data_IF_474459845801
#
_entry.id   IF_474459845801
#
_cell.length_a   1.000
_cell.length_b   1.000
_cell.length_c   1.000
_cell.angle_alpha   90.00
_cell.angle_beta   90.00
_cell.angle_gamma   90.00
#
_symmetry.space_group_name_H-M   'P 1'
#
loop_
_entity.id
_entity.type
_entity.pdbx_description
1 polymer ?
#
# COMPACT_ATOMS: atom_id res chain seq x y z
N UNK A 1 12.21 -1.15 -2.81
CA UNK A 1 11.28 -0.42 -2.36
C UNK A 1 9.90 -0.75 -2.35
N UNK A 2 8.50 -1.41 -1.46
CA UNK A 2 7.88 -1.91 -1.93
C UNK A 2 6.99 -1.31 -2.48
N UNK A 3 6.81 -0.12 -3.21
CA UNK A 3 5.67 0.46 -3.91
C UNK A 3 3.92 0.28 -4.16
N UNK A 4 4.53 -1.48 -4.33
CA UNK A 4 3.34 -2.48 -4.87
C UNK A 4 2.35 -2.36 -3.60
N UNK A 5 2.80 -2.47 -2.27
CA UNK A 5 1.60 -2.53 -1.22
C UNK A 5 1.09 -1.22 -1.24
N UNK A 6 1.06 -0.25 -1.78
CA UNK A 6 0.68 1.12 -1.78
C UNK A 6 -1.24 1.17 -2.27
N UNK A 7 -0.92 0.71 -3.50
CA UNK A 7 -1.47 0.57 -4.60
C UNK A 7 -2.39 -0.16 -4.52
N UNK A 8 -2.50 -1.14 -3.49
CA UNK A 8 -2.91 -2.22 -2.14
C UNK A 8 -4.17 -1.39 -1.56
N UNK A 9 -3.25 -0.75 -0.87
CA UNK A 9 -4.55 0.29 -0.14
C UNK A 9 -5.40 1.36 -0.26
N UNK A 10 -4.53 1.61 -1.74
CA UNK A 10 -5.86 3.01 -2.48
C UNK A 10 -7.29 1.76 -2.79
N UNK A 11 -6.82 0.52 -3.50
CA UNK A 11 -8.08 0.10 -4.20
C UNK A 11 -8.59 -0.67 -2.56
N UNK A 12 -7.87 -0.95 -1.86
CA UNK A 12 -8.77 -1.58 -0.60
C UNK A 12 -9.65 -0.16 -0.08
N UNK A 13 -9.34 0.88 0.19
CA UNK A 13 -10.05 1.64 0.76
C UNK A 13 -11.24 2.35 -0.12
N UNK A 14 -10.40 2.54 -1.57
CA UNK A 14 -11.39 3.06 -2.78
C UNK A 14 -11.53 2.40 -4.09
N UNK A 15 -12.33 1.41 -4.06
CA UNK A 15 -12.29 0.37 -4.70
C UNK A 15 -13.30 0.66 -6.11
N UNK A 16 -13.99 1.41 -5.84
CA UNK A 16 -14.70 2.10 -7.24
C UNK A 16 -13.52 3.41 -7.73
N UNK A 17 -12.35 3.70 -7.43
CA UNK A 17 -11.54 4.41 -8.20
C UNK A 17 -11.20 3.43 -9.86
N UNK A 18 -11.45 2.52 -9.37
CA UNK A 18 -11.20 1.79 -11.07
C UNK A 18 -12.01 1.94 -12.16
N UNK A 19 -13.11 2.61 -12.04
CA UNK A 19 -14.24 3.20 -12.65
C UNK A 19 -13.48 4.61 -13.47
N UNK A 20 -12.80 5.03 -13.09
CA UNK A 20 -11.93 6.52 -13.12
C UNK A 20 -10.63 6.41 -14.50
N UNK A 21 -10.36 4.78 -13.97
CA UNK A 21 -9.07 3.92 -14.94
C UNK A 21 -9.63 3.38 -15.99
N UNK A 22 -10.93 2.57 -16.28
CA UNK A 22 -11.06 2.00 -17.28
C UNK A 22 -11.79 2.95 -18.14
N UNK A 23 -11.07 2.41 -19.49
CA UNK A 23 -11.42 3.09 -21.09
C UNK A 23 -13.37 2.88 -21.17
N UNK A 24 -13.12 4.18 -21.47
CA UNK A 24 -15.26 3.97 -21.88
C UNK A 24 -16.09 4.45 -21.14
N UNK A 25 -15.75 4.41 -19.73
CA UNK A 25 -16.29 4.94 -18.20
C UNK A 25 -16.55 6.23 -18.28
N UNK A 26 -17.92 6.55 -18.36
CA UNK A 26 -18.11 8.04 -18.13
C UNK A 26 -18.18 8.42 -17.15
N UNK A 27 -16.13 9.35 -16.89
CA UNK A 27 -16.21 9.97 -15.51
C UNK A 27 -17.57 10.73 -14.78
N UNK A 28 -18.16 10.77 -15.68
CA UNK A 28 -19.56 12.14 -15.15
C UNK A 28 -20.18 11.33 -13.94
N UNK A 29 -20.75 9.64 -14.16
CA UNK A 29 -21.55 8.83 -13.27
C UNK A 29 -20.63 8.90 -11.74
N UNK A 30 -21.02 9.90 -11.24
CA UNK A 30 -20.27 9.60 -9.64
C UNK A 30 -21.22 8.84 -9.01
N UNK A 31 -20.55 8.07 -7.97
CA UNK A 31 -21.38 7.82 -6.99
C UNK A 31 -22.88 8.49 -6.48
N UNK A 32 -22.77 9.99 -6.56
CA UNK A 32 -24.08 10.62 -6.54
C UNK A 32 -25.28 10.79 -7.81
N UNK A 33 -24.66 10.78 -9.08
CA UNK A 33 -26.05 10.29 -9.81
C UNK A 33 -25.96 9.33 -9.90
N UNK A 34 -25.75 8.36 -9.81
CA UNK A 34 -26.34 6.61 -8.87
C UNK A 34 -27.28 6.84 -7.81
N UNK A 35 -27.45 8.25 -7.15
CA UNK A 35 -28.21 8.28 -5.81
C UNK A 35 -27.47 7.22 -4.59
N UNK A 36 -25.93 7.11 -4.68
CA UNK A 36 -25.61 6.53 -3.92
C UNK A 36 -24.85 7.40 -2.94
N UNK A 37 -24.65 7.19 -1.81
CA UNK A 37 -23.99 8.31 -0.84
C UNK A 37 -22.75 7.72 -0.89
N UNK A 38 -21.57 8.83 -1.53
CA UNK A 38 -20.28 8.22 -1.27
C UNK A 38 -19.59 7.73 0.04
N UNK A 39 -19.89 7.70 1.02
CA UNK A 39 -19.09 6.95 1.99
C UNK A 39 -19.57 5.75 2.62
N UNK A 40 -21.19 5.37 2.49
CA UNK A 40 -21.48 4.56 3.15
C UNK A 40 -20.73 2.41 2.81
N UNK A 41 -20.19 1.84 3.72
CA UNK A 41 -19.25 0.88 3.02
C UNK A 41 -20.28 -0.50 2.32
N UNK A 42 -22.12 0.06 1.97
CA UNK A 42 -23.04 -0.72 1.12
C UNK A 42 -23.24 -0.49 -0.36
N UNK A 43 -22.40 0.65 -0.40
CA UNK A 43 -22.91 1.39 -1.84
C UNK A 43 -21.92 1.51 -2.88
N UNK A 44 -20.43 0.70 -2.14
CA UNK A 44 -19.61 0.50 -3.11
C UNK A 44 -19.86 0.09 -4.23
N UNK A 45 -19.52 -0.01 -5.31
CA UNK A 45 -19.80 -0.50 -6.71
C UNK A 45 -18.96 -1.92 -7.24
N UNK A 46 -17.43 -1.70 -6.79
CA UNK A 46 -16.66 -2.97 -6.16
C UNK A 46 -16.00 -3.30 -5.35
N UNK A 47 -15.41 -4.47 -5.21
CA UNK A 47 -14.72 -4.99 -3.78
C UNK A 47 -13.74 -5.60 -4.45
N UNK A 48 -12.12 -5.26 -3.79
CA UNK A 48 -11.03 -5.12 -4.20
C UNK A 48 -11.05 -6.78 -3.21
N UNK A 49 -10.09 -7.81 -3.90
CA UNK A 49 -9.17 -9.08 -3.50
C UNK A 49 -7.70 -9.05 -3.82
N UNK A 50 -6.99 -9.32 -3.10
CA UNK A 50 -6.15 -9.62 -3.76
C UNK A 50 -5.51 -11.28 -3.77
N UNK A 51 -6.04 -12.01 -4.53
CA UNK A 51 -6.09 -13.46 -4.72
C UNK A 51 -4.63 -14.12 -4.80
N UNK A 52 -3.88 -15.64 -4.81
CA UNK A 52 -2.99 -16.43 -5.04
C UNK A 52 -3.54 -17.55 -5.73
N UNK A 53 -3.05 -17.28 -6.96
CA UNK A 53 -2.89 -18.53 -7.97
C UNK A 53 -1.75 -19.66 -7.42
N UNK A 54 -2.69 -20.62 -6.92
CA UNK A 54 -2.12 -21.90 -6.42
C UNK A 54 -1.09 -22.68 -6.83
N UNK A 55 -0.99 -22.49 -7.89
CA UNK A 55 0.06 -23.82 -8.77
C UNK A 55 1.38 -23.27 -9.12
N UNK A 56 1.95 -22.00 -9.41
CA UNK A 56 3.24 -21.39 -9.10
C UNK A 56 3.75 -19.97 -8.92
N UNK A 57 3.21 -19.97 -7.32
CA UNK A 57 3.69 -18.69 -6.53
C UNK A 57 3.97 -17.28 -7.29
N UNK A 58 2.59 -17.19 -7.99
CA UNK A 58 2.44 -15.97 -8.80
C UNK A 58 0.88 -15.40 -8.16
N UNK A 59 1.28 -14.48 -7.50
CA UNK A 59 -0.06 -13.49 -6.82
C UNK A 59 -0.46 -12.51 -8.22
N UNK A 60 -1.54 -12.39 -8.24
CA UNK A 60 -2.26 -11.25 -8.72
C UNK A 60 -1.92 -9.96 -7.74
N UNK A 61 -1.65 -8.71 -8.01
CA UNK A 61 -1.96 -7.80 -7.22
C UNK A 61 -3.12 -7.22 -6.79
N UNK A 62 -4.17 -7.51 -7.56
CA UNK A 62 -5.54 -7.50 -6.79
C UNK A 62 -6.66 -8.02 -7.89
N UNK A 63 -7.72 -8.30 -7.85
CA UNK A 63 -9.05 -8.23 -8.35
C UNK A 63 -9.80 -7.55 -8.13
N UNK A 64 -10.97 -6.51 -8.80
CA UNK A 64 -12.14 -6.78 -8.54
C UNK A 64 -12.88 -6.69 -9.06
N UNK A 65 -13.81 -7.05 -8.06
CA UNK A 65 -15.08 -8.09 -8.25
C UNK A 65 -16.46 -6.64 -8.28
N UNK A 66 -17.67 -6.94 -9.37
CA UNK A 66 -18.08 -5.86 -8.97
C UNK A 66 -19.10 -6.21 -7.65
N UNK A 67 -19.75 -5.52 -7.31
CA UNK A 67 -20.97 -5.83 -6.34
C UNK A 67 -22.15 -6.20 -6.39
N UNK A 68 -22.60 -6.96 -5.61
CA UNK A 68 -24.31 -7.62 -5.86
C UNK A 68 -25.00 -6.68 -6.49
N UNK A 69 -25.26 -5.64 -5.54
CA UNK A 69 -25.80 -3.96 -6.12
C UNK A 69 -25.67 -3.95 -7.53
N UNK A 70 -25.08 -4.31 -8.37
CA UNK A 70 -24.65 -4.18 -9.58
C UNK A 70 -25.48 -5.39 -10.66
N UNK A 71 -26.12 -6.36 -10.30
CA UNK A 71 -26.89 -7.08 -10.55
C UNK A 71 -25.89 -8.23 -11.37
N UNK A 72 -24.50 -8.21 -11.51
CA UNK A 72 -23.48 -9.20 -12.36
C UNK A 72 -22.07 -9.19 -11.64
N UNK A 73 -22.00 -9.59 -9.86
CA UNK A 73 -21.38 -9.60 -9.25
C UNK A 73 -19.99 -10.92 -9.24
N UNK A 74 -20.50 -12.17 -9.75
CA UNK A 74 -19.80 -13.80 -9.92
C UNK A 74 -19.46 -13.47 -11.80
N UNK A 75 -20.27 -12.93 -12.39
CA UNK A 75 -20.13 -13.03 -14.41
C UNK A 75 -19.61 -11.36 -14.18
N UNK A 76 -19.30 -10.27 -14.20
CA UNK A 76 -19.35 -8.99 -14.66
C UNK A 76 -20.53 -8.62 -15.80
N UNK A 77 -20.24 -7.42 -16.34
CA UNK A 77 -21.25 -6.86 -17.50
C UNK A 77 -20.27 -5.77 -18.18
N UNK A 78 -20.73 -5.60 -19.46
CA UNK A 78 -19.80 -4.63 -20.12
C UNK A 78 -19.68 -3.73 -19.36
N UNK A 79 -20.44 -2.91 -18.64
CA UNK A 79 -20.24 -1.65 -17.83
C UNK A 79 -19.48 -1.40 -16.39
N UNK A 80 -19.67 -3.10 -16.08
CA UNK A 80 -18.94 -3.13 -14.84
C UNK A 80 -18.43 -5.22 -14.80
N UNK A 81 -17.14 -4.35 -15.36
CA UNK A 81 -16.17 -6.23 -15.86
C UNK A 81 -15.61 -6.71 -14.22
N UNK A 82 -15.16 -7.49 -14.47
CA UNK A 82 -14.50 -8.11 -13.01
C UNK A 82 -12.77 -7.58 -14.10
N UNK A 83 -11.83 -6.48 -12.74
CA UNK A 83 -10.55 -5.98 -13.22
C UNK A 83 -9.82 -6.73 -12.48
N UNK A 84 -9.06 -7.51 -13.44
CA UNK A 84 -7.65 -7.89 -12.90
C UNK A 84 -6.61 -6.69 -12.97
N UNK A 85 -6.14 -6.48 -11.88
CA UNK A 85 -5.27 -5.26 -11.62
C UNK A 85 -3.68 -5.71 -11.32
N UNK A 86 -2.73 -5.47 -12.14
CA UNK A 86 -1.45 -5.00 -12.06
C UNK A 86 -0.82 -4.23 -11.73
N UNK A 87 0.42 -3.91 -11.00
CA UNK A 87 0.99 -2.72 -10.61
C UNK A 87 2.30 -3.23 -10.41
N UNK A 88 2.77 -3.05 -12.02
CA UNK A 88 4.69 -2.69 -12.26
C UNK A 88 5.47 -1.85 -12.26
N UNK A 89 5.98 -1.52 -11.26
CA UNK A 89 6.83 -0.18 -11.12
C UNK A 89 8.09 -0.31 -11.06
N UNK A 90 8.74 -1.61 -11.63
CA UNK A 90 10.44 -1.73 -12.17
C UNK A 90 10.15 -2.71 -13.57
N UNK A 91 11.60 -2.73 -13.75
CA UNK A 91 12.01 -3.48 -15.14
C UNK A 91 11.57 -4.80 -14.89
N UNK A 92 10.83 -5.49 -15.93
CA UNK A 92 10.63 -6.95 -15.26
C UNK A 92 10.69 -7.68 -16.60
N UNK A 93 11.59 -8.26 -17.37
CA UNK A 93 11.30 -9.00 -18.96
C UNK A 93 10.56 -9.93 -18.83
N UNK A 94 10.11 -10.61 -18.15
CA UNK A 94 9.24 -11.76 -17.53
C UNK A 94 7.44 -11.18 -17.90
N UNK A 95 7.40 -9.94 -17.70
CA UNK A 95 6.28 -9.43 -16.72
C UNK A 95 4.69 -10.06 -17.85
N UNK A 96 4.80 -9.54 -19.03
CA UNK A 96 3.88 -9.82 -20.29
C UNK A 96 3.27 -11.11 -20.09
N UNK A 97 4.41 -12.31 -20.07
CA UNK A 97 3.77 -13.61 -20.44
C UNK A 97 3.49 -14.16 -18.96
N UNK A 98 3.95 -13.79 -17.67
CA UNK A 98 3.16 -13.70 -16.56
C UNK A 98 2.16 -13.12 -16.78
N UNK A 99 1.82 -12.22 -17.07
CA UNK A 99 0.32 -11.46 -16.43
C UNK A 99 -0.64 -12.51 -17.73
N UNK A 100 -0.21 -12.36 -18.84
CA UNK A 100 -0.87 -13.16 -19.84
C UNK A 100 -1.46 -14.57 -19.10
N UNK A 101 -0.59 -15.23 -18.64
CA UNK A 101 -0.17 -16.72 -17.76
C UNK A 101 -1.20 -16.51 -16.49
N UNK A 102 -1.35 -15.90 -16.24
CA UNK A 102 -1.95 -15.23 -14.67
C UNK A 102 -3.41 -14.71 -15.10
N UNK A 103 -3.43 -14.50 -16.09
CA UNK A 103 -5.33 -13.57 -16.66
C UNK A 103 -5.46 -15.08 -16.90
N UNK A 104 -5.58 -15.84 -17.74
CA UNK A 104 -5.79 -17.03 -18.23
C UNK A 104 -6.21 -18.10 -17.19
N UNK A 105 -5.13 -18.03 -16.34
CA UNK A 105 -5.26 -19.30 -15.32
C UNK A 105 -6.39 -18.40 -14.78
N UNK A 106 -6.72 -17.29 -13.89
CA UNK A 106 -7.66 -16.37 -13.11
C UNK A 106 -9.37 -17.01 -14.04
N UNK A 107 -9.52 -16.89 -15.25
CA UNK A 107 -10.63 -17.17 -15.99
C UNK A 107 -10.22 -18.45 -16.06
N UNK A 108 -9.40 -20.01 -16.13
CA UNK A 108 -10.08 -20.81 -15.73
C UNK A 108 -10.33 -21.28 -14.54
N UNK A 109 -10.07 -20.62 -13.70
CA UNK A 109 -10.71 -20.51 -11.81
C UNK A 109 -11.78 -20.45 -11.62
N UNK A 110 -12.34 -19.43 -12.41
CA UNK A 110 -13.52 -18.92 -12.28
C UNK A 110 -14.20 -18.25 -13.82
N UNK A 111 -14.58 -19.70 -13.80
CA UNK A 111 -15.52 -20.00 -15.15
C UNK A 111 -16.91 -19.27 -15.58
N UNK A 112 -17.31 -18.51 -15.00
CA UNK A 112 -18.76 -18.17 -14.50
C UNK A 112 -18.40 -16.49 -15.09
N UNK A 113 -17.06 -16.05 -14.82
CA UNK A 113 -16.67 -14.46 -15.64
C UNK A 113 -17.08 -14.61 -16.95
N UNK A 114 -17.58 -13.52 -17.21
CA UNK A 114 -17.71 -13.43 -19.04
C UNK A 114 -17.13 -12.01 -19.24
N UNK A 115 -17.17 -11.16 -18.49
CA UNK A 115 -16.52 -9.97 -18.79
C UNK A 115 -16.07 -9.47 -17.76
N UNK A 116 -14.79 -9.48 -18.11
CA UNK A 116 -13.41 -8.77 -17.54
C UNK A 116 -12.47 -7.81 -18.41
N UNK A 117 -11.44 -7.20 -17.55
CA UNK A 117 -10.92 -6.38 -18.11
C UNK A 117 -9.21 -6.29 -17.28
N UNK A 118 -8.13 -6.23 -17.93
CA UNK A 118 -7.06 -6.48 -17.18
C UNK A 118 -6.28 -5.04 -17.31
N UNK A 119 -6.09 -4.25 -15.95
CA UNK A 119 -5.49 -3.17 -16.07
C UNK A 119 -4.17 -3.21 -14.95
N UNK A 120 -3.47 -1.95 -15.90
CA UNK A 120 -1.75 -2.73 -15.56
C UNK A 120 -1.15 -1.25 -15.39
N UNK A 121 -0.83 -0.68 -14.09
CA UNK A 121 -0.23 0.53 -13.93
C UNK A 121 1.37 0.54 -13.70
N UNK A 122 1.58 1.80 -14.53
CA UNK A 122 3.43 1.32 -14.76
C UNK A 122 3.66 2.96 -14.69
N UNK A 123 5.15 3.43 -14.05
CA UNK A 123 5.50 4.73 -13.78
C UNK A 123 5.69 5.62 -15.08
N UNK A 124 5.97 5.01 -15.84
CA UNK A 124 6.18 5.31 -17.13
C UNK A 124 6.09 4.38 -18.70
N UNK A 125 6.33 4.71 -19.80
CA UNK A 125 5.81 4.15 -21.07
C UNK A 125 7.67 3.21 -21.44
N UNK A 126 8.32 3.65 -20.88
CA UNK A 126 9.72 3.32 -20.96
C UNK A 126 10.30 2.08 -20.39
N UNK A 127 9.80 1.15 -19.47
CA UNK A 127 9.63 0.22 -19.08
C UNK A 127 10.24 -1.05 -19.36
N UNK A 128 11.02 -1.74 -19.64
CA UNK A 128 11.16 -3.08 -19.69
C UNK A 128 10.29 -4.18 -19.63
N UNK A 129 9.79 -4.52 -20.24
CA UNK A 129 8.48 -5.47 -19.48
C UNK A 129 8.36 -7.06 -20.21
N UNK A 130 9.51 -7.22 -21.07
CA UNK A 130 9.60 -7.97 -22.62
C UNK A 130 9.49 -7.68 -23.53
N UNK A 131 9.30 -9.06 -24.39
CA UNK A 131 8.45 -9.23 -25.68
C UNK A 131 7.57 -9.29 -25.71
N UNK A 132 6.71 -8.54 -26.71
CA UNK A 132 4.86 -8.09 -26.95
C UNK A 132 4.68 -9.08 -28.04
N UNK A 133 5.95 -10.10 -29.39
CA UNK A 133 5.29 -10.47 -30.43
C UNK A 133 4.19 -11.65 -30.33
N UNK A 134 4.80 -12.61 -29.51
CA UNK A 134 3.46 -13.85 -29.10
C UNK A 134 2.48 -13.30 -28.69
N UNK A 135 2.49 -12.35 -27.76
CA UNK A 135 1.13 -11.88 -26.97
C UNK A 135 0.48 -10.94 -27.46
N UNK A 136 0.58 -10.62 -28.56
CA UNK A 136 0.03 -9.07 -29.41
C UNK A 136 -1.61 -9.01 -29.21
N UNK A 137 -2.21 -9.89 -29.26
CA UNK A 137 -3.65 -9.45 -29.39
C UNK A 137 -4.31 -10.05 -27.87
N UNK A 138 -3.20 -10.61 -26.90
CA UNK A 138 -3.40 -10.26 -25.17
C UNK A 138 -3.45 -8.64 -25.05
N UNK A 139 -2.00 -8.37 -25.15
CA UNK A 139 -1.89 -6.97 -24.98
C UNK A 139 -2.92 -6.09 -25.56
N UNK A 140 -3.39 -6.08 -26.35
CA UNK A 140 -4.16 -5.01 -26.77
C UNK A 140 -5.37 -4.77 -26.40
N UNK A 141 -6.24 -6.07 -25.57
CA UNK A 141 -6.82 -6.06 -24.75
C UNK A 141 -6.26 -5.64 -23.15
N UNK A 142 -5.11 -5.07 -22.95
CA UNK A 142 -5.20 -4.78 -21.91
C UNK A 142 -5.14 -2.71 -21.89
N UNK A 143 -5.50 -2.62 -20.72
CA UNK A 143 -5.38 -1.20 -20.75
C UNK A 143 -4.47 -0.40 -19.49
N UNK A 144 -3.65 -0.08 -20.06
CA UNK A 144 -2.24 0.60 -19.57
C UNK A 144 -2.23 1.84 -18.97
N UNK A 145 -1.96 2.27 -17.77
CA UNK A 145 -1.80 3.41 -16.89
C UNK A 145 -0.45 4.12 -16.68
N UNK A 146 -0.18 4.94 -17.56
CA UNK A 146 1.08 5.77 -17.25
C UNK A 146 0.98 6.41 -16.17
N UNK A 147 1.71 6.52 -15.01
CA UNK A 147 1.29 7.53 -14.20
C UNK A 147 2.21 8.84 -14.55
N UNK A 148 2.99 8.58 -15.13
CA UNK A 148 3.71 10.06 -15.55
C UNK A 148 3.05 10.75 -16.53
N UNK A 149 2.62 10.12 -17.38
CA UNK A 149 1.25 11.21 -18.16
C UNK A 149 -0.03 10.92 -17.54
N UNK A 150 0.01 10.74 -16.81
CA UNK A 150 -1.29 11.39 -15.81
C UNK A 150 -1.15 11.70 -15.01
N UNK A 151 0.25 12.19 -14.33
CA UNK A 151 0.67 13.13 -13.59
C UNK A 151 0.49 14.95 -14.64
N UNK A 152 0.39 14.78 -15.58
CA UNK A 152 0.75 15.88 -16.23
C UNK A 152 -0.40 16.44 -16.73
N UNK A 153 -1.60 15.61 -16.51
CA UNK A 153 -3.00 16.02 -16.50
C UNK A 153 -3.59 17.52 -15.81
N UNK A 154 -3.93 18.71 -16.45
CA UNK A 154 -4.16 19.54 -15.17
C UNK A 154 -5.53 19.34 -14.47
N UNK A 155 -6.42 18.38 -14.57
CA UNK A 155 -7.67 18.22 -13.84
C UNK A 155 -7.75 16.50 -13.60
N UNK A 156 -7.34 16.13 -12.63
CA UNK A 156 -7.75 14.70 -12.21
C UNK A 156 -8.35 14.73 -11.12
N UNK A 157 -9.49 13.49 -11.08
CA UNK A 157 -9.94 13.57 -10.13
C UNK A 157 -8.97 13.09 -8.52
N UNK A 158 -9.36 13.66 -7.29
CA UNK A 158 -8.56 13.21 -6.18
C UNK A 158 -7.92 12.13 -6.26
N UNK A 159 -8.64 10.85 -6.18
CA UNK A 159 -8.51 9.66 -6.35
C UNK A 159 -7.50 9.20 -7.18
N UNK A 160 -7.74 9.77 -8.37
CA UNK A 160 -6.82 9.34 -9.51
C UNK A 160 -5.39 10.27 -9.18
N UNK A 161 -5.48 11.43 -8.74
CA UNK A 161 -4.60 11.93 -8.60
C UNK A 161 -3.79 11.32 -7.14
N UNK A 162 -4.41 10.99 -6.57
CA UNK A 162 -3.56 10.02 -5.11
C UNK A 162 -2.48 8.88 -5.83
N UNK A 163 -3.13 8.29 -7.03
CA UNK A 163 -2.14 7.12 -7.71
C UNK A 163 -0.87 8.15 -8.20
N UNK A 164 -0.50 9.08 -8.80
CA UNK A 164 0.68 9.79 -9.26
C UNK A 164 1.66 10.20 -8.27
N UNK A 165 0.94 10.52 -7.03
CA UNK A 165 2.12 10.41 -5.64
C UNK A 165 3.32 10.00 -5.88
N UNK A 166 3.44 8.39 -5.99
CA UNK A 166 4.78 8.18 -6.06
C UNK A 166 5.66 8.75 -7.73
N UNK A 167 5.54 9.06 -8.48
CA UNK A 167 6.25 9.68 -9.34
C UNK A 167 6.04 10.89 -9.51
N UNK A 168 5.42 11.55 -8.55
CA UNK A 168 4.97 13.37 -8.77
C UNK A 168 6.82 14.17 -8.21
N UNK A 169 7.13 14.76 -8.74
CA UNK A 169 7.94 15.77 -8.66
C UNK A 169 7.87 16.08 -7.19
N UNK A 170 9.24 16.07 -6.30
CA UNK A 170 8.96 16.53 -4.80
C UNK A 170 8.26 18.37 -4.76
N UNK A 171 8.64 18.44 -5.11
CA UNK A 171 7.70 20.40 -5.34
C UNK A 171 6.42 20.60 -5.63
N UNK A 172 6.09 19.12 -6.18
CA UNK A 172 4.27 19.05 -6.27
C UNK A 172 3.89 18.42 -5.39
N UNK A 173 4.53 17.64 -4.19
CA UNK A 173 4.12 16.41 -3.30
C UNK A 173 3.09 17.24 -2.59
N UNK A 174 3.62 18.49 -1.73
CA UNK A 174 2.80 19.21 -1.02
C UNK A 174 1.33 19.58 -1.51
N UNK A 175 1.36 20.38 -2.55
CA UNK A 175 0.06 20.93 -3.32
C UNK A 175 -0.90 19.56 -3.81
N UNK A 176 -0.03 18.92 -4.55
CA UNK A 176 -1.11 17.55 -4.84
C UNK A 176 -1.70 17.06 -3.56
N UNK A 177 -0.98 16.57 -2.38
CA UNK A 177 -1.51 15.79 -1.14
C UNK A 177 -2.49 16.81 -0.24
N UNK A 178 -2.33 18.02 -0.26
CA UNK A 178 -3.15 18.53 0.25
C UNK A 178 -4.49 18.55 -0.34
N UNK A 179 -4.51 19.25 -1.54
CA UNK A 179 -5.64 18.82 -2.74
C UNK A 179 -6.51 17.79 -2.73
N UNK A 180 -5.60 16.17 -2.79
CA UNK A 180 -6.46 15.89 -2.49
C UNK A 180 -7.13 15.11 -0.94
N UNK A 181 -6.63 15.59 0.03
CA UNK A 181 -6.50 15.52 1.33
C UNK A 181 -8.24 16.64 1.44
N UNK A 182 -7.98 17.87 0.80
CA UNK A 182 -9.49 18.69 0.90
C UNK A 182 -10.79 18.17 0.83
N UNK A 183 -10.62 17.31 -0.43
CA UNK A 183 -11.66 16.57 -1.39
C UNK A 183 -11.73 15.34 -0.58
N UNK A 184 -11.08 14.81 -0.05
CA UNK A 184 -11.05 12.85 0.30
C UNK A 184 -10.03 13.36 1.81
N UNK A 185 -10.75 13.62 3.01
CA UNK A 185 -10.01 13.40 4.33
C UNK A 185 -9.39 12.08 4.85
N UNK A 186 -10.44 11.03 4.62
CA UNK A 186 -10.77 9.55 4.98
C UNK A 186 -9.13 8.97 4.25
N UNK A 187 -8.33 9.51 3.70
CA UNK A 187 -7.21 8.85 2.75
C UNK A 187 -5.99 9.64 3.59
N UNK A 188 -6.09 10.31 4.74
CA UNK A 188 -5.35 10.75 5.51
C UNK A 188 -3.99 9.95 5.38
N UNK A 189 -4.50 8.57 5.89
CA UNK A 189 -3.39 7.55 6.15
C UNK A 189 -2.54 6.91 4.88
N UNK A 190 -3.45 6.86 3.90
CA UNK A 190 -2.68 6.09 2.70
C UNK A 190 -1.92 7.42 2.10
N UNK A 191 -2.04 8.61 1.92
CA UNK A 191 -1.21 9.89 1.78
C UNK A 191 0.10 10.07 2.55
N UNK A 192 -0.06 9.92 3.84
CA UNK A 192 1.21 10.07 4.73
C UNK A 192 1.85 8.84 4.98
N UNK A 193 1.27 7.68 4.31
CA UNK A 193 2.16 6.47 4.34
C UNK A 193 2.91 6.48 2.56
N UNK A 194 2.57 6.94 1.63
CA UNK A 194 3.13 7.50 0.34
C UNK A 194 3.83 8.35 0.66
N UNK A 195 3.84 9.63 1.43
CA UNK A 195 4.87 10.59 1.83
C UNK A 195 6.11 10.13 2.45
N UNK A 196 5.74 9.51 3.45
CA UNK A 196 7.07 8.65 4.29
C UNK A 196 7.90 7.95 3.64
N UNK A 197 7.38 6.96 2.72
CA UNK A 197 7.85 6.34 1.67
C UNK A 197 9.14 7.08 0.48
N UNK A 198 8.12 8.13 -0.13
CA UNK A 198 9.07 8.84 -0.73
C UNK A 198 9.99 10.16 -0.33
N UNK A 199 9.87 10.40 1.13
CA UNK A 199 10.65 11.47 1.78
C UNK A 199 11.43 10.81 2.54
N UNK A 200 11.70 9.56 2.97
CA UNK A 200 12.46 9.08 4.07
C UNK A 200 13.48 9.86 5.04
N UNK A 201 13.19 10.33 4.38
CA UNK A 201 14.69 11.79 5.19
C UNK A 201 13.97 12.99 5.79
N UNK A 202 12.81 12.82 6.05
CA UNK A 202 12.12 13.73 6.68
C UNK A 202 10.99 13.01 7.96
N UNK A 203 11.09 13.78 8.86
CA UNK A 203 10.35 13.31 10.20
C UNK A 203 9.26 13.43 9.52
N UNK A 204 8.52 12.90 10.59
CA UNK A 204 6.69 12.16 10.66
C UNK A 204 6.01 14.01 10.60
N UNK A 205 6.48 14.85 11.53
CA UNK A 205 6.11 16.21 11.80
C UNK A 205 6.67 17.32 10.18
N UNK A 206 7.22 16.95 9.76
CA UNK A 206 7.85 17.94 8.19
C UNK A 206 6.95 17.42 7.21
N UNK A 207 6.29 15.78 7.46
CA UNK A 207 5.97 14.69 6.41
C UNK A 207 4.22 15.57 7.00
N UNK A 208 4.04 15.64 7.70
CA UNK A 208 2.23 16.27 8.13
C UNK A 208 2.34 17.72 7.85
N UNK A 209 3.43 18.98 7.67
CA UNK A 209 3.37 19.88 7.30
C UNK A 209 3.13 19.69 5.54
N UNK A 210 3.96 18.97 4.99
CA UNK A 210 3.92 18.58 4.07
C UNK A 210 2.59 18.74 3.18
N UNK A 211 1.67 17.15 3.88
CA UNK A 211 0.39 17.18 3.83
C UNK A 211 -0.68 18.13 3.68
N UNK A 212 0.06 19.15 4.97
CA UNK A 212 -1.03 20.21 5.23
C UNK A 212 -2.24 19.75 6.24
N UNK A 213 -1.55 18.75 7.47
CA UNK A 213 -2.79 18.24 8.71
C UNK A 213 -2.08 18.64 9.39
N UNK A 214 -3.18 19.07 10.64
CA UNK A 214 -2.93 20.23 11.49
C UNK A 214 -2.29 19.20 12.34
N UNK A 215 -1.14 19.22 13.34
CA UNK A 215 -0.62 18.39 14.38
C UNK A 215 -1.67 18.36 15.67
N UNK A 216 -2.48 19.23 15.53
CA UNK A 216 -3.24 18.88 16.73
C UNK A 216 -4.83 17.79 16.43
N UNK A 217 -5.06 17.78 14.68
CA UNK A 217 -6.04 17.01 14.74
C UNK A 217 -5.57 15.71 14.81
N UNK A 218 -4.16 15.03 14.43
CA UNK A 218 -3.82 14.13 14.72
C UNK A 218 -3.28 13.46 16.18
N UNK A 219 -3.60 14.20 17.23
CA UNK A 219 -3.79 13.91 18.36
C UNK A 219 -4.78 13.29 18.40
N UNK A 220 -5.64 13.27 18.07
CA UNK A 220 -7.23 13.09 18.16
C UNK A 220 -7.52 11.53 17.53
N UNK A 221 -6.36 11.24 16.56
CA UNK A 221 -6.95 10.16 15.55
C UNK A 221 -6.16 9.15 15.88
N UNK A 222 -6.92 7.77 15.70
CA UNK A 222 -6.81 6.84 16.01
C UNK A 222 -5.31 6.08 15.69
N UNK A 223 -5.02 6.20 14.45
CA UNK A 223 -3.88 6.21 13.72
C UNK A 223 -2.69 6.99 14.32
N UNK A 224 -2.66 8.69 15.09
CA UNK A 224 -1.95 8.93 15.35
C UNK A 224 -1.54 8.63 17.29
N UNK A 225 -2.69 8.09 17.91
CA UNK A 225 -2.42 7.18 18.72
C UNK A 225 -1.91 5.66 18.93
N UNK A 226 -1.96 5.18 18.31
CA UNK A 226 -1.43 3.58 17.51
C UNK A 226 0.19 3.75 16.88
N UNK A 227 0.38 4.58 16.48
CA UNK A 227 1.87 5.25 16.26
C UNK A 227 2.35 5.67 17.62
N UNK A 228 2.42 6.75 18.32
CA UNK A 228 2.55 7.14 19.28
C UNK A 228 2.49 6.08 20.33
N UNK A 229 1.47 5.24 20.31
CA UNK A 229 1.78 3.44 21.21
C UNK A 229 2.77 2.95 20.46
N UNK A 230 3.14 2.63 19.45
CA UNK A 230 4.26 1.79 18.92
C UNK A 230 5.47 2.61 19.34
N UNK A 231 5.67 3.77 18.85
CA UNK A 231 6.44 4.88 18.95
C UNK A 231 7.20 4.92 20.95
N UNK A 232 6.00 4.69 21.73
CA UNK A 232 6.25 4.67 23.07
C UNK A 232 7.08 3.73 23.88
N UNK A 233 5.96 1.88 23.10
CA UNK A 233 6.96 0.79 23.00
C UNK A 233 8.39 0.74 22.78
N UNK A 234 8.37 1.14 21.36
CA UNK A 234 9.98 0.81 20.72
C UNK A 234 11.14 1.77 21.46
N UNK A 235 10.54 3.07 21.67
CA UNK A 235 11.41 3.74 22.59
C UNK A 235 11.56 3.49 24.19
N UNK A 236 10.26 2.42 24.62
CA UNK A 236 10.54 1.47 26.10
C UNK A 236 11.39 0.40 25.83
N UNK A 237 11.62 0.04 24.56
CA UNK A 237 12.51 -1.18 24.62
C UNK A 237 13.75 -1.24 24.24
N UNK A 238 13.76 -0.31 23.58
CA UNK A 238 15.39 0.57 23.24
C UNK A 238 16.24 1.14 24.90
N UNK A 239 15.20 1.96 25.54
CA UNK A 239 15.82 2.48 26.94
C UNK A 239 15.89 1.18 27.75
N UNK A 240 15.16 0.30 28.02
CA UNK A 240 15.26 -1.30 28.64
C UNK A 240 16.67 -1.59 27.99
N UNK A 241 16.52 -2.27 27.02
CA UNK A 241 17.80 -2.77 26.98
C UNK A 241 18.91 -1.64 26.70
N UNK A 242 18.90 -0.44 26.29
CA UNK A 242 20.32 0.15 26.70
C UNK A 242 20.66 0.37 28.30
N UNK A 243 19.76 0.35 29.23
CA UNK A 243 20.32 0.22 30.51
C UNK A 243 20.41 -0.97 30.95
N UNK A 244 19.46 -2.07 30.35
CA UNK A 244 20.66 -3.55 30.67
C UNK A 244 21.41 -4.25 30.32
N UNK A 245 22.38 -3.64 29.19
CA UNK A 245 23.06 -3.34 28.52
C UNK A 245 24.68 -2.41 29.68
N UNK A 246 23.94 -1.45 30.01
CA UNK A 246 24.89 -1.00 30.50
C UNK A 246 25.10 -1.96 32.11
N UNK A 247 23.98 -2.11 32.75
CA UNK A 247 24.11 -2.47 33.67
C UNK A 247 25.33 -4.13 33.79
N UNK A 248 24.68 -4.72 33.22
CA UNK A 248 25.16 -5.90 32.50
C UNK A 248 27.34 -5.91 31.84
N UNK A 249 27.52 -4.65 31.17
CA UNK A 249 28.69 -4.75 31.30
C UNK A 249 29.51 -4.39 32.59
N UNK A 250 29.01 -3.20 33.31
CA UNK A 250 29.12 -3.10 34.38
C UNK A 250 29.33 -4.11 35.70
N UNK A 251 28.34 -5.37 35.45
CA UNK A 251 28.60 -6.38 36.54
C UNK A 251 29.40 -7.52 35.86
N UNK A 252 29.65 -7.55 34.76
CA UNK A 252 29.76 -8.94 33.79
C UNK A 252 31.34 -8.60 33.20
N UNK A 253 31.63 -7.18 32.49
CA UNK A 253 32.54 -6.68 31.73
C UNK A 253 31.97 -6.29 30.47
N UNK A 254 32.88 -6.39 29.54
CA UNK A 254 32.75 -6.28 27.86
C UNK A 254 31.85 -7.65 27.72
N UNK A 255 30.49 -7.12 27.02
CA UNK A 255 30.04 -8.50 26.45
C UNK A 255 30.47 -8.36 25.44
N UNK A 256 30.10 -9.94 24.37
CA UNK A 256 30.24 -9.98 23.13
C UNK A 256 29.23 -9.35 22.43
N UNK A 257 29.59 -9.39 20.76
CA UNK A 257 28.79 -8.72 19.69
C UNK A 257 27.55 -9.58 19.66
N UNK A 258 27.71 -10.83 19.55
CA UNK A 258 26.34 -11.55 19.78
C UNK A 258 25.41 -11.41 21.03
N UNK A 259 25.99 -11.76 21.67
CA UNK A 259 24.95 -11.42 23.53
C UNK A 259 24.57 -9.97 23.05
N UNK A 260 25.14 -8.66 22.71
CA UNK A 260 24.43 -7.62 22.72
C UNK A 260 23.63 -7.42 21.82
N UNK A 261 23.74 -8.08 20.65
CA UNK A 261 22.66 -8.31 20.09
C UNK A 261 21.58 -9.19 20.50
N UNK A 262 21.42 -10.34 20.96
CA UNK A 262 20.79 -11.27 21.16
C UNK A 262 19.82 -10.39 22.46
N UNK A 263 20.10 -9.59 23.27
CA UNK A 263 19.86 -8.70 24.31
C UNK A 263 19.00 -7.11 23.83
N UNK A 264 19.33 -6.87 23.03
CA UNK A 264 18.58 -5.74 22.21
C UNK A 264 17.08 -6.34 21.65
N UNK A 265 17.43 -7.32 21.00
CA UNK A 265 16.56 -8.15 20.35
C UNK A 265 14.72 -8.66 21.41
N UNK A 266 15.68 -8.55 23.00
CA UNK A 266 14.82 -9.09 23.99
C UNK A 266 13.38 -8.24 23.78
N UNK A 267 11.59 -8.90 24.55
CA UNK A 267 10.89 -8.09 24.13
C UNK A 267 10.90 -7.23 26.06
N UNK A 268 10.26 -6.59 26.33
CA UNK A 268 10.71 -5.61 27.45
C UNK A 268 9.96 -6.50 28.69
N UNK A 269 9.74 -7.26 28.93
CA UNK A 269 9.03 -8.29 30.17
C UNK A 269 10.34 -9.08 30.40
N UNK A 270 11.25 -9.47 29.79
CA UNK A 270 12.13 -10.43 29.52
C UNK A 270 13.79 -9.38 29.37
N UNK A 271 13.76 -8.18 29.45
CA UNK A 271 14.98 -7.10 29.85
C UNK A 271 14.67 -7.02 31.34
N UNK A 272 13.06 -6.47 31.80
CA UNK A 272 12.84 -6.38 32.78
C UNK A 272 13.37 -7.46 34.24
N UNK A 273 12.95 -8.55 33.13
CA UNK A 273 13.30 -9.70 34.55
C UNK A 273 15.19 -10.11 34.56
N UNK A 274 15.50 -9.70 33.08
CA UNK A 274 17.31 -9.93 33.31
C UNK A 274 17.95 -8.89 34.09
N UNK A 275 17.30 -7.76 34.22
CA UNK A 275 17.93 -6.27 35.04
C UNK A 275 17.33 -6.74 36.70
N UNK A 276 16.56 -7.86 36.68
CA UNK A 276 15.55 -7.59 38.23
C UNK A 276 16.69 -9.11 38.61
N UNK A 277 17.30 -10.33 37.80
CA UNK A 277 18.20 -10.84 37.76
C UNK A 277 19.58 -10.56 38.17
N UNK A 278 19.89 -9.43 37.64
CA UNK A 278 21.47 -8.87 37.67
C UNK A 278 21.98 -8.86 39.06
N UNK A 279 20.85 -8.28 39.70
CA UNK A 279 21.33 -8.07 41.42
C UNK A 279 21.60 -9.38 42.16
N UNK A 280 21.60 -10.68 41.26
CA UNK A 280 21.81 -11.64 42.04
C UNK A 280 23.46 -12.57 41.51
N UNK A 281 23.63 -11.92 39.98
CA UNK A 281 25.08 -12.19 39.56
C UNK A 281 26.32 -12.35 40.10
N UNK A 282 26.87 -13.20 39.99
CA UNK A 282 28.20 -13.01 40.32
C UNK A 282 29.44 -12.87 39.32
N UNK A 283 29.45 -13.15 38.59
CA UNK A 283 29.91 -13.30 37.16
C UNK A 283 29.19 -13.35 35.85
N UNK A 284 30.09 -13.49 34.75
CA UNK A 284 29.63 -13.51 33.05
C UNK A 284 29.16 -14.93 32.82
N UNK A 285 29.34 -16.30 34.32
CA UNK A 285 28.83 -17.35 33.57
C UNK A 285 27.07 -17.47 33.74
N UNK A 286 26.91 -16.40 34.53
CA UNK A 286 25.57 -16.29 35.59
C UNK A 286 24.40 -15.96 34.20
N UNK A 287 25.07 -15.34 32.86
CA UNK A 287 24.42 -14.76 31.57
C UNK A 287 23.76 -15.53 30.84
#
# INVERSE_FOLDING_TARGET
MNTDRWYYRVFQSAPDLIRALLPGSSAAATASELGLAPDAPGDRLYRFEALEIKELSHRLDGVLWPRQSTGCAETGSPEFPVVLLEVQMHPDPGFQHRLAAQTYRFLQQHPRVEHWAVLVITPHNRLNLGPTQALQLFLQQVSWINLEQLSQKTQLDPLVNLLTLPVRPENELAATSQQILANRPDLDKVVLAMLMQRLPQLSNEEIMVIAGIPMEELRHTRAAQDWLAAGRQEGRQEGEAAMTLRLLNRRCGPLTVPTTAQIQALPVEKLEALADALLDFQGPADL
#
